data_IF_555716022714
#
_entry.id   IF_555716022714
#
_cell.length_a   1.000
_cell.length_b   1.000
_cell.length_c   1.000
_cell.angle_alpha   90.00
_cell.angle_beta   90.00
_cell.angle_gamma   90.00
#
_symmetry.space_group_name_H-M   'P 1'
#
loop_
_entity.id
_entity.type
_entity.pdbx_description
1 polymer ?
#
# COMPACT_ATOMS: atom_id res chain seq x y z
N UNK A 1 3.64 -17.43 -7.36
CA UNK A 1 3.07 -15.73 -7.85
C UNK A 1 3.37 -15.27 -6.78
N UNK A 2 4.27 -14.13 -7.09
CA UNK A 2 4.32 -13.11 -6.36
C UNK A 2 3.86 -11.76 -7.17
N UNK A 3 2.48 -10.89 -6.02
CA UNK A 3 2.07 -9.86 -6.16
C UNK A 3 2.48 -8.71 -5.22
N UNK A 4 3.08 -7.52 -5.91
CA UNK A 4 3.69 -6.76 -5.17
C UNK A 4 2.96 -5.46 -5.77
N UNK A 5 2.94 -4.41 -4.74
CA UNK A 5 1.67 -3.18 -5.07
C UNK A 5 3.18 -2.07 -4.25
N UNK A 6 3.14 -0.57 -5.40
CA UNK A 6 3.76 0.16 -4.55
C UNK A 6 2.54 1.67 -4.45
N UNK A 7 3.14 2.18 -3.36
CA UNK A 7 2.25 3.84 -3.39
C UNK A 7 3.49 4.30 -4.20
N UNK A 8 3.06 5.21 -4.98
CA UNK A 8 3.90 6.26 -5.87
C UNK A 8 2.88 7.70 -6.25
N UNK A 9 4.04 8.85 -5.53
CA UNK A 9 3.71 10.00 -5.22
C UNK A 9 4.95 11.06 -5.56
N UNK A 10 4.53 12.43 -6.20
CA UNK A 10 5.86 13.11 -6.73
C UNK A 10 6.48 13.83 -5.16
N UNK A 11 7.80 13.67 -5.12
CA UNK A 11 8.03 14.17 -4.05
C UNK A 11 8.30 15.68 -3.90
N UNK A 12 7.03 16.26 -3.57
CA UNK A 12 6.84 17.18 -3.08
C UNK A 12 6.74 17.94 -1.37
N UNK A 13 7.19 16.94 -0.95
CA UNK A 13 7.46 16.51 0.98
C UNK A 13 8.67 15.59 1.23
N UNK A 14 8.84 16.23 2.59
CA UNK A 14 9.74 15.03 2.97
C UNK A 14 9.53 13.99 3.04
N UNK A 15 10.05 12.64 3.00
CA UNK A 15 9.71 11.36 3.15
C UNK A 15 9.48 11.10 3.80
N UNK A 16 10.32 11.67 5.11
CA UNK A 16 9.49 11.35 6.57
C UNK A 16 8.69 11.87 7.09
N UNK A 17 7.91 12.65 6.67
CA UNK A 17 6.60 13.24 7.22
C UNK A 17 5.89 12.27 6.79
N UNK A 18 5.70 11.36 5.32
CA UNK A 18 4.87 10.56 4.68
C UNK A 18 4.93 8.84 5.48
N UNK A 19 6.28 8.62 6.42
CA UNK A 19 6.51 7.58 6.77
C UNK A 19 5.69 7.32 8.05
N UNK A 20 4.97 8.83 8.84
CA UNK A 20 4.42 8.93 9.56
C UNK A 20 2.95 8.64 9.22
N UNK A 21 2.54 8.80 7.94
CA UNK A 21 1.22 8.81 8.19
C UNK A 21 0.98 7.72 7.78
N UNK A 22 1.74 6.67 7.18
CA UNK A 22 1.59 4.99 7.26
C UNK A 22 1.49 4.80 8.19
N UNK A 23 2.02 4.92 9.56
CA UNK A 23 1.84 4.53 10.85
C UNK A 23 0.62 4.98 11.82
N UNK A 24 0.08 6.14 11.35
CA UNK A 24 -0.95 6.64 11.32
C UNK A 24 -2.51 5.50 10.86
N UNK A 25 -2.19 5.34 10.11
CA UNK A 25 -2.89 4.47 8.85
C UNK A 25 -3.12 3.09 9.77
N UNK A 26 -2.08 3.01 10.32
CA UNK A 26 -2.00 1.12 10.77
C UNK A 26 -2.37 1.37 12.01
N UNK A 27 -2.26 2.10 12.81
CA UNK A 27 -2.50 2.69 14.03
C UNK A 27 -3.96 2.61 14.33
N UNK A 28 -4.16 3.56 13.08
CA UNK A 28 -6.31 3.84 13.00
C UNK A 28 -6.89 2.01 12.61
N UNK A 29 -6.31 1.60 12.24
CA UNK A 29 -6.73 0.05 11.81
C UNK A 29 -6.29 -0.77 12.75
N UNK A 30 -6.09 -0.76 13.83
CA UNK A 30 -5.46 -1.70 15.05
C UNK A 30 -4.22 -2.54 14.82
N UNK A 31 -3.49 -1.83 14.28
CA UNK A 31 -2.59 -2.97 13.31
C UNK A 31 -1.25 -1.73 14.30
N UNK A 32 -1.79 -2.09 15.56
CA UNK A 32 -0.61 -1.51 16.62
C UNK A 32 0.40 -2.00 17.28
N UNK A 33 0.50 -3.61 16.99
CA UNK A 33 2.15 -4.57 17.42
C UNK A 33 2.75 -4.10 16.11
N UNK A 34 3.80 -3.57 15.93
CA UNK A 34 4.85 -3.41 14.97
C UNK A 34 6.13 -3.61 15.31
N UNK A 35 6.73 -3.44 14.01
CA UNK A 35 8.12 -3.68 14.33
C UNK A 35 8.83 -2.74 13.25
N UNK A 36 9.61 -2.26 13.30
CA UNK A 36 10.47 -0.89 12.08
C UNK A 36 12.45 -1.57 12.34
N UNK A 37 12.68 -1.77 11.26
CA UNK A 37 14.01 -2.74 10.80
C UNK A 37 14.71 -1.32 10.02
N UNK A 38 15.41 -0.54 10.79
CA UNK A 38 15.91 0.27 10.23
C UNK A 38 17.48 -0.24 8.82
N UNK A 39 17.33 0.09 7.44
CA UNK A 39 18.36 -0.24 6.44
C UNK A 39 18.44 0.98 6.01
N UNK A 40 19.73 1.00 4.89
CA UNK A 40 20.22 1.98 4.22
C UNK A 40 19.11 2.89 3.99
N UNK A 41 18.70 2.61 3.03
CA UNK A 41 17.67 3.49 1.92
C UNK A 41 16.27 3.12 2.56
N UNK A 42 16.00 2.47 3.20
CA UNK A 42 14.44 2.24 3.54
C UNK A 42 14.20 1.66 4.84
N UNK A 43 13.07 1.87 5.94
CA UNK A 43 12.62 0.70 6.70
C UNK A 43 11.65 -0.17 6.25
N UNK A 44 11.99 -1.16 7.19
CA UNK A 44 11.01 -2.23 6.79
C UNK A 44 9.87 -2.46 7.89
N UNK A 45 8.76 -1.97 7.97
CA UNK A 45 7.54 -2.17 9.01
C UNK A 45 7.04 -3.35 8.61
N UNK A 46 7.20 -4.05 9.39
CA UNK A 46 6.11 -5.00 10.23
C UNK A 46 4.39 -4.96 11.17
N UNK A 47 3.92 -4.90 10.68
CA UNK A 47 2.03 -4.87 11.55
C UNK A 47 2.01 -5.60 11.20
N UNK A 48 0.75 -6.57 12.60
CA UNK A 48 0.07 -6.93 12.90
C UNK A 48 -1.12 -6.74 13.53
N UNK A 49 -2.61 -6.58 13.54
CA UNK A 49 -3.81 -6.55 14.69
C UNK A 49 -3.08 -6.81 15.57
N UNK A 50 -3.47 -5.91 16.92
CA UNK A 50 -3.76 -6.41 18.01
C UNK A 50 -3.54 -7.78 18.38
N UNK A 51 -2.73 -9.18 18.81
CA UNK A 51 -2.94 -10.30 19.46
C UNK A 51 -2.23 -10.56 20.27
N UNK A 52 -2.64 -11.49 21.08
CA UNK A 52 -2.43 -12.36 21.79
C UNK A 52 -1.26 -12.70 22.22
N UNK A 53 -1.02 -13.46 20.62
CA UNK A 53 -0.06 -14.28 20.63
C UNK A 53 1.24 -13.25 19.94
N UNK A 54 2.72 -13.75 20.26
CA UNK A 54 4.20 -12.79 19.76
C UNK A 54 4.19 -13.01 18.30
N UNK A 55 4.73 -11.70 17.70
CA UNK A 55 5.05 -11.24 16.68
C UNK A 55 5.01 -12.25 15.74
N UNK A 56 5.92 -13.48 15.74
CA UNK A 56 6.50 -14.50 15.81
C UNK A 56 5.74 -16.15 15.75
N UNK A 57 4.90 -16.07 16.65
CA UNK A 57 4.40 -17.18 16.91
C UNK A 57 3.63 -17.48 15.94
N UNK A 58 4.08 -18.81 15.36
CA UNK A 58 3.37 -19.43 14.25
C UNK A 58 1.98 -19.87 14.68
N UNK A 59 1.50 -20.17 16.07
CA UNK A 59 -0.10 -20.22 15.86
C UNK A 59 -1.06 -19.31 15.75
N UNK A 60 -0.25 -17.74 15.75
CA UNK A 60 -1.48 -17.13 14.96
C UNK A 60 -1.66 -17.08 13.77
N UNK A 61 -3.17 -16.78 13.72
CA UNK A 61 -3.47 -17.07 12.38
C UNK A 61 -3.62 -15.66 12.14
N UNK A 62 -3.88 -14.62 12.70
CA UNK A 62 -3.57 -13.21 12.04
C UNK A 62 -2.17 -12.74 11.22
N UNK A 63 -2.70 -12.21 9.31
CA UNK A 63 -1.83 -11.43 8.85
C UNK A 63 -1.07 -11.00 9.25
N UNK A 64 0.40 -10.93 8.90
CA UNK A 64 1.08 -9.87 9.15
C UNK A 64 1.35 -8.91 7.85
N UNK A 65 1.64 -8.11 8.20
CA UNK A 65 1.65 -6.98 6.74
C UNK A 65 2.87 -6.37 7.19
N UNK A 66 3.48 -6.46 5.59
CA UNK A 66 5.09 -5.64 5.60
C UNK A 66 4.92 -4.83 4.59
N UNK A 67 5.94 -3.81 5.06
CA UNK A 67 5.93 -2.13 4.39
C UNK A 67 7.04 -1.78 4.03
N UNK A 68 7.53 -1.92 2.91
CA UNK A 68 9.12 -1.27 2.92
C UNK A 68 9.03 0.72 2.55
N UNK A 69 9.29 1.46 3.58
CA UNK A 69 9.13 2.88 3.52
C UNK A 69 10.22 3.32 2.93
N UNK A 70 10.10 3.89 1.59
CA UNK A 70 11.43 4.13 1.53
C UNK A 70 12.05 6.00 2.01
N UNK A 71 13.17 6.17 2.48
CA UNK A 71 13.77 7.23 2.69
C UNK A 71 14.33 7.93 1.60
N UNK A 72 15.09 7.10 0.76
CA UNK A 72 15.95 7.53 0.12
C UNK A 72 15.79 6.87 -1.44
N UNK A 73 15.31 7.64 -2.98
CA UNK A 73 15.15 7.75 -4.14
C UNK A 73 16.37 6.21 -4.46
N UNK A 74 15.19 5.02 -5.00
CA UNK A 74 16.17 4.12 -5.67
C UNK A 74 15.07 3.58 -6.67
N UNK A 75 14.11 3.10 -6.00
CA UNK A 75 13.29 2.57 -7.00
C UNK A 75 11.87 3.23 -7.99
N UNK A 76 12.69 3.51 -8.88
CA UNK A 76 12.11 3.97 -10.03
C UNK A 76 11.12 2.79 -11.21
N UNK A 77 10.35 2.55 -11.07
CA UNK A 77 9.13 1.60 -11.61
C UNK A 77 9.34 1.12 -13.02
N UNK A 78 9.00 2.88 -14.08
CA UNK A 78 8.69 2.60 -15.23
C UNK A 78 9.09 3.78 -15.84
N UNK A 79 9.61 3.97 -16.95
CA UNK A 79 9.88 5.14 -17.54
C UNK A 79 8.89 5.71 -17.73
N UNK A 80 7.32 5.74 -17.56
CA UNK A 80 6.07 6.61 -17.61
C UNK A 80 5.87 7.39 -15.92
N UNK A 81 6.54 6.50 -14.99
CA UNK A 81 6.45 7.21 -13.66
C UNK A 81 7.64 8.39 -13.46
N UNK A 82 8.89 8.18 -13.83
CA UNK A 82 9.79 8.88 -14.65
C UNK A 82 9.69 10.37 -14.97
N UNK A 83 9.00 9.77 -16.27
CA UNK A 83 8.04 11.12 -17.00
C UNK A 83 7.55 11.95 -15.91
N UNK A 84 6.43 11.28 -15.19
CA UNK A 84 5.62 12.31 -14.20
C UNK A 84 6.25 12.25 -12.89
N UNK A 85 7.73 12.32 -12.47
CA UNK A 85 7.88 12.96 -11.56
C UNK A 85 8.00 11.86 -10.51
N UNK A 86 6.89 10.62 -10.71
CA UNK A 86 6.71 9.98 -9.52
C UNK A 86 7.67 9.26 -9.01
N UNK A 87 7.72 8.61 -7.71
CA UNK A 87 8.79 7.92 -6.65
C UNK A 87 7.99 6.94 -6.18
N UNK A 88 9.03 5.86 -5.87
CA UNK A 88 8.13 5.66 -4.90
C UNK A 88 8.41 5.46 -3.06
N UNK A 89 7.02 5.34 -2.15
CA UNK A 89 7.46 5.63 -1.19
C UNK A 89 7.17 4.74 -0.27
N UNK A 90 5.97 3.48 -0.77
CA UNK A 90 6.13 2.44 -0.05
C UNK A 90 5.90 1.42 -1.18
N UNK A 91 6.08 0.08 -0.32
CA UNK A 91 6.34 -1.23 -1.31
C UNK A 91 5.69 -2.28 -0.50
N UNK A 92 5.10 -2.87 -0.90
CA UNK A 92 4.08 -4.02 -0.30
C UNK A 92 4.71 -5.55 -1.02
N UNK A 93 5.32 -6.16 -0.15
CA UNK A 93 6.16 -7.07 -1.16
C UNK A 93 5.39 -8.58 -1.16
N UNK A 94 4.29 -8.51 -0.28
CA UNK A 94 3.39 -9.79 -0.32
C UNK A 94 1.86 -9.53 0.02
N UNK A 95 1.13 -9.23 -1.33
CA UNK A 95 0.18 -8.63 -1.05
C UNK A 95 -1.11 -9.64 -1.31
N UNK A 96 -0.58 -11.51 -1.53
CA UNK A 96 -1.17 -12.10 -1.77
C UNK A 96 -2.24 -12.79 -0.14
N UNK A 97 -3.88 -12.62 -0.26
CA UNK A 97 -4.49 -12.89 0.71
C UNK A 97 -4.48 -11.95 1.74
N UNK A 98 -3.96 -10.31 1.38
CA UNK A 98 -4.00 -9.35 1.82
C UNK A 98 -4.89 -8.21 1.12
N UNK A 99 -5.64 -8.72 0.31
CA UNK A 99 -5.89 -7.77 -0.74
C UNK A 99 -6.89 -6.76 -0.54
N UNK A 100 -8.00 -7.40 0.55
CA UNK A 100 -8.76 -6.20 1.38
C UNK A 100 -8.71 -5.15 2.41
N UNK A 101 -7.19 -5.88 3.14
CA UNK A 101 -6.45 -5.10 4.07
C UNK A 101 -5.55 -3.45 3.31
N UNK A 102 -4.69 -4.38 2.23
CA UNK A 102 -4.06 -3.54 1.27
C UNK A 102 -4.99 -2.34 0.77
N UNK A 103 -6.08 -2.82 0.06
CA UNK A 103 -7.25 -1.54 -0.15
C UNK A 103 -7.52 -0.49 0.78
N UNK A 104 -7.70 -0.81 2.03
CA UNK A 104 -8.02 -0.21 3.36
C UNK A 104 -6.69 0.63 3.44
N UNK A 105 -6.10 -0.04 3.62
CA UNK A 105 -4.48 0.96 3.89
C UNK A 105 -4.18 2.06 2.34
N UNK A 106 -4.83 1.81 1.04
CA UNK A 106 -4.05 2.15 0.14
C UNK A 106 -5.15 3.78 0.08
N UNK A 107 -6.97 3.19 0.57
CA UNK A 107 -7.46 4.15 0.27
C UNK A 107 -7.51 4.95 1.47
N UNK A 108 -7.20 4.32 2.62
CA UNK A 108 -7.02 5.85 3.88
C UNK A 108 -5.95 6.76 3.17
N UNK A 109 -4.76 6.05 2.50
CA UNK A 109 -3.44 7.06 2.31
C UNK A 109 -3.76 7.40 1.09
N UNK A 110 -4.45 7.57 0.19
CA UNK A 110 -5.25 8.52 -0.90
C UNK A 110 -6.01 9.82 -0.02
N UNK A 111 -6.87 9.08 0.54
CA UNK A 111 -7.49 10.30 1.50
C UNK A 111 -6.64 11.61 1.94
N UNK A 112 -5.50 11.16 2.70
CA UNK A 112 -4.55 12.18 2.72
C UNK A 112 -3.55 12.78 1.47
N UNK A 113 -3.50 12.02 0.88
CA UNK A 113 -2.77 12.38 -0.50
C UNK A 113 -3.07 11.87 -2.23
N UNK A 114 -4.01 12.71 -2.40
CA UNK A 114 -5.32 12.50 -3.21
C UNK A 114 -4.69 12.08 -4.97
N UNK A 115 -3.01 12.90 -4.92
CA UNK A 115 -2.20 12.62 -6.17
C UNK A 115 -1.27 11.13 -6.81
N UNK A 116 -1.74 10.24 -5.36
CA UNK A 116 -1.20 9.40 -5.04
C UNK A 116 -1.05 8.37 -6.49
N UNK A 117 -0.76 7.06 -7.22
CA UNK A 117 -0.60 6.26 -8.06
C UNK A 117 -0.59 5.08 -6.72
N UNK A 118 -1.30 3.75 -6.72
CA UNK A 118 -1.14 2.59 -7.25
C UNK A 118 -0.60 1.86 -7.98
N UNK A 119 0.68 1.41 -7.90
CA UNK A 119 0.96 0.23 -9.23
C UNK A 119 1.06 -1.17 -8.36
N UNK A 120 0.69 -2.41 -8.97
CA UNK A 120 0.82 -3.40 -9.14
C UNK A 120 1.90 -3.82 -10.03
N UNK A 121 2.62 -4.71 -9.74
CA UNK A 121 3.69 -5.24 -10.98
C UNK A 121 2.97 -6.39 -11.67
N UNK A 122 1.84 -6.54 -11.94
CA UNK A 122 1.01 -7.28 -13.45
C UNK A 122 1.14 -6.03 -14.10
N UNK A 123 1.28 -4.58 -14.03
CA UNK A 123 1.51 -3.06 -14.90
C UNK A 123 -0.04 -2.46 -14.47
N UNK A 124 -1.02 -2.94 -13.80
CA UNK A 124 -2.39 -2.14 -13.32
C UNK A 124 -1.76 -0.91 -12.59
N UNK A 125 -2.23 -0.01 -12.79
CA UNK A 125 -2.45 1.53 -11.90
C UNK A 125 -3.75 1.98 -11.43
N UNK A 126 -3.67 2.20 -10.30
CA UNK A 126 -4.83 2.43 -9.91
C UNK A 126 -5.25 4.33 -9.31
N UNK A 127 -5.71 4.64 -9.42
CA UNK A 127 -5.88 6.50 -9.03
C UNK A 127 -6.58 6.39 -7.78
N UNK A 128 -7.30 7.24 -7.13
CA UNK A 128 -8.26 7.68 -6.21
C UNK A 128 -9.53 7.04 -6.42
N UNK A 129 -9.80 7.49 -7.57
CA UNK A 129 -11.00 7.56 -8.39
C UNK A 129 -11.34 5.65 -8.56
N UNK A 130 -10.58 4.76 -8.71
CA UNK A 130 -10.13 3.73 -8.78
C UNK A 130 -10.36 3.07 -7.59
N UNK A 131 -9.62 3.43 -6.31
CA UNK A 131 -10.10 2.76 -5.18
C UNK A 131 -11.08 2.96 -4.54
N UNK A 132 -12.03 4.65 -4.89
CA UNK A 132 -12.94 4.96 -4.42
C UNK A 132 -14.23 4.14 -4.72
N UNK A 133 -14.54 3.81 -5.92
CA UNK A 133 -15.05 2.74 -6.80
C UNK A 133 -14.83 1.34 -6.08
N UNK A 134 -14.20 0.81 -6.04
CA UNK A 134 -13.99 -0.24 -5.07
C UNK A 134 -14.16 -0.83 -3.75
N UNK A 135 -13.85 0.50 -3.00
CA UNK A 135 -13.56 0.33 -1.48
C UNK A 135 -15.20 0.56 -1.40
N UNK A 136 -15.95 1.51 -1.96
CA UNK A 136 -17.37 1.70 -1.89
C UNK A 136 -18.66 0.73 -2.29
N UNK A 137 -17.80 -0.50 -2.44
CA UNK A 137 -18.63 -1.38 -3.57
C UNK A 137 -19.36 -2.44 -1.90
N UNK A 138 -20.97 -2.51 -1.79
CA UNK A 138 -21.48 -3.13 -1.44
C UNK A 138 -20.67 -4.77 -0.31
N UNK A 139 -20.42 -5.45 -0.90
CA UNK A 139 -19.20 -6.67 -1.17
C UNK A 139 -17.34 -6.14 -1.94
N UNK A 140 -16.73 -4.92 -1.22
CA UNK A 140 -15.19 -4.88 -2.15
C UNK A 140 -15.19 -6.24 -2.42
N UNK A 141 -14.20 -6.41 -4.10
CA UNK A 141 -13.58 -7.25 -4.92
C UNK A 141 -12.34 -7.50 -4.06
N UNK A 142 -12.17 -8.67 -3.70
CA UNK A 142 -10.94 -8.99 -3.09
C UNK A 142 -10.37 -9.56 -4.20
N UNK A 143 -10.46 -9.87 -5.58
CA UNK A 143 -9.63 -10.31 -6.68
C UNK A 143 -9.15 -8.72 -6.90
N UNK A 144 -9.20 -7.59 -6.47
CA UNK A 144 -8.61 -6.55 -7.47
C UNK A 144 -7.56 -5.84 -8.00
N UNK A 145 -6.63 -6.65 -7.07
CA UNK A 145 -5.35 -6.40 -8.11
C UNK A 145 -4.86 -6.89 -8.79
N UNK A 146 -5.99 -7.68 -9.04
CA UNK A 146 -5.46 -8.69 -10.42
C UNK A 146 -6.09 -8.29 -11.69
N UNK A 147 -7.04 -7.52 -11.39
CA UNK A 147 -8.21 -6.86 -12.49
C UNK A 147 -8.13 -5.46 -12.88
N UNK A 148 -7.72 -5.17 -14.23
CA UNK A 148 -7.63 -3.77 -15.01
C UNK A 148 -8.32 -2.49 -14.17
N UNK A 149 -7.92 -1.62 -13.58
CA UNK A 149 -8.92 -0.46 -13.44
C UNK A 149 -10.03 -0.30 -13.99
N UNK A 150 -10.22 -0.36 -15.34
CA UNK A 150 -10.99 0.40 -16.45
C UNK A 150 -12.58 -0.42 -15.72
N UNK A 151 -12.04 -1.54 -15.46
CA UNK A 151 -13.57 -2.69 -14.57
C UNK A 151 -14.18 -1.69 -13.66
N UNK A 152 -13.38 -0.72 -12.94
CA UNK A 152 -13.89 0.13 -11.94
C UNK A 152 -14.48 1.65 -12.41
N UNK A 153 -14.23 1.73 -13.57
CA UNK A 153 -14.19 3.44 -14.22
C UNK A 153 -16.09 3.57 -14.28
N UNK A 154 -16.94 3.87 -13.31
CA UNK A 154 -18.10 4.44 -13.39
C UNK A 154 -18.55 5.37 -14.85
N UNK A 155 -17.28 6.39 -15.26
CA UNK A 155 -17.82 6.52 -16.69
C UNK A 155 -18.16 6.04 -17.89
N UNK A 156 -17.99 4.08 -17.67
CA UNK A 156 -18.37 3.32 -18.59
C UNK A 156 -19.49 2.40 -18.33
N UNK A 157 -20.46 3.04 -17.11
CA UNK A 157 -21.87 2.08 -16.97
C UNK A 157 -22.44 3.27 -16.75
#
# INVERSE_FOLDING_TARGET
>A
MICEGRILQKSESRKTSIGVSMWKILDAMNYNRRLMIGKRDYDIILSKEDSEYDFFDKKDPTSMIQIYSYVDIKEIFTRKSRKQGLETFFRFPDMIGKELIILEIVYRYMEEYPNTAFYVDNGYTFRKHNIDAIYNMPEPDAGWIYKGPDKYDKSKH
#
